data_IF_542200897611
#
_entry.id   IF_542200897611
#
_cell.length_a   1.000
_cell.length_b   1.000
_cell.length_c   1.000
_cell.angle_alpha   90.00
_cell.angle_beta   90.00
_cell.angle_gamma   90.00
#
_symmetry.space_group_name_H-M   'P 1'
#
loop_
_entity.id
_entity.type
_entity.pdbx_description
1 polymer ?
#
# COMPACT_ATOMS: atom_id res chain seq x y z
N UNK A 1 17.33 -29.19 -11.91
CA UNK A 1 17.18 -27.92 -12.05
C UNK A 1 16.60 -27.09 -10.91
N UNK A 2 17.07 -26.73 -9.30
CA UNK A 2 15.92 -26.08 -8.74
C UNK A 2 16.54 -24.59 -8.39
N UNK A 3 15.68 -23.76 -9.68
CA UNK A 3 15.54 -22.19 -9.82
C UNK A 3 15.48 -21.73 -8.60
N UNK A 4 16.36 -21.57 -7.47
CA UNK A 4 16.62 -20.41 -6.25
C UNK A 4 15.93 -19.34 -6.94
N UNK A 5 14.51 -19.23 -6.08
CA UNK A 5 13.77 -18.16 -6.65
C UNK A 5 14.31 -17.35 -5.36
N UNK A 6 14.80 -15.97 -5.82
CA UNK A 6 15.68 -15.07 -5.27
C UNK A 6 13.97 -14.31 -4.70
N UNK A 7 13.98 -14.50 -3.16
CA UNK A 7 12.75 -13.83 -2.38
C UNK A 7 13.06 -12.51 -2.79
N UNK A 8 12.91 -11.75 -3.84
CA UNK A 8 13.21 -10.45 -3.96
C UNK A 8 12.03 -9.78 -2.61
N UNK A 9 12.11 -8.61 -2.02
CA UNK A 9 11.60 -8.15 -0.94
C UNK A 9 10.11 -7.65 -1.23
N UNK A 10 9.13 -8.46 -1.87
CA UNK A 10 7.87 -7.86 -2.65
C UNK A 10 7.07 -8.01 -1.43
N UNK A 11 7.27 -6.77 -0.29
CA UNK A 11 6.22 -6.25 0.12
C UNK A 11 5.96 -5.25 -0.40
N UNK A 12 4.48 -4.28 -0.60
CA UNK A 12 4.24 -3.07 -0.53
C UNK A 12 5.18 -2.08 -0.34
N UNK A 13 5.58 -1.13 -1.25
CA UNK A 13 6.11 -0.41 -0.96
C UNK A 13 5.33 1.20 -0.20
N UNK A 14 6.29 1.83 0.69
CA UNK A 14 5.56 2.88 0.98
C UNK A 14 4.53 3.88 0.28
N UNK A 15 4.81 4.27 -0.71
CA UNK A 15 3.54 4.53 -1.92
C UNK A 15 2.47 3.80 -1.87
N UNK A 16 2.41 2.39 -2.13
CA UNK A 16 1.25 1.90 -2.04
C UNK A 16 0.93 1.64 -0.71
N UNK A 17 1.20 1.72 0.46
CA UNK A 17 0.38 1.56 1.58
C UNK A 17 -0.09 3.53 1.68
N UNK A 18 0.55 4.39 1.50
CA UNK A 18 0.02 5.79 1.53
C UNK A 18 -1.06 5.62 0.64
N UNK A 19 -0.98 5.41 -0.59
CA UNK A 19 -2.52 5.33 -1.57
C UNK A 19 -3.74 4.89 -0.76
N UNK A 20 -3.39 3.67 -0.13
CA UNK A 20 -4.50 2.69 0.27
C UNK A 20 -5.40 3.30 1.20
N UNK A 21 -4.37 4.45 2.29
CA UNK A 21 -4.81 4.48 3.37
C UNK A 21 -5.53 6.05 3.01
N UNK A 22 -5.09 6.69 2.22
CA UNK A 22 -5.66 8.00 1.71
C UNK A 22 -6.91 7.61 0.87
N UNK A 23 -7.10 6.58 -0.06
CA UNK A 23 -8.49 6.22 -0.66
C UNK A 23 -9.09 5.18 0.53
N UNK A 24 -8.67 5.83 1.64
CA UNK A 24 -9.73 4.38 2.52
C UNK A 24 -11.40 5.15 2.72
N UNK A 25 -11.26 5.84 2.82
CA UNK A 25 -12.50 5.95 2.86
C UNK A 25 -13.64 6.31 1.59
N UNK A 26 -12.97 6.59 0.26
CA UNK A 26 -14.07 5.99 -0.69
C UNK A 26 -14.41 4.57 -1.00
N UNK A 27 -12.91 3.70 -0.49
CA UNK A 27 -13.31 2.41 -0.93
C UNK A 27 -14.14 1.71 0.05
N UNK A 28 -13.98 1.97 1.56
CA UNK A 28 -14.91 1.48 2.12
C UNK A 28 -16.51 2.06 2.17
N UNK A 29 -16.63 3.03 0.89
CA UNK A 29 -18.12 3.33 1.54
C UNK A 29 -18.55 2.63 0.21
N UNK A 30 -18.10 3.07 -0.73
CA UNK A 30 -18.35 2.63 -1.90
C UNK A 30 -18.10 1.23 -2.60
N UNK A 31 -17.29 0.21 -2.09
CA UNK A 31 -16.53 -0.76 -2.41
C UNK A 31 -17.20 -2.13 -2.22
N UNK A 32 -18.22 -2.82 -3.29
CA UNK A 32 -18.82 -4.24 -2.95
C UNK A 32 -18.25 -5.24 -2.89
N UNK A 33 -18.26 -5.31 -1.58
CA UNK A 33 -17.17 -7.00 -1.23
C UNK A 33 -17.65 -8.24 -1.83
N UNK A 34 -19.07 -8.38 -2.37
CA UNK A 34 -19.74 -9.79 -2.52
C UNK A 34 -19.01 -10.20 -4.17
N UNK A 35 -18.83 -8.85 -4.88
CA UNK A 35 -18.22 -9.38 -6.21
C UNK A 35 -16.81 -9.38 -6.17
N UNK A 36 -15.70 -8.94 -5.39
CA UNK A 36 -14.92 -8.51 -5.39
C UNK A 36 -14.16 -9.72 -4.75
N UNK A 37 -14.12 -10.00 -3.63
CA UNK A 37 -13.72 -11.14 -2.53
C UNK A 37 -13.24 -12.26 -3.46
N UNK A 38 -13.79 -12.78 -4.26
CA UNK A 38 -14.06 -13.89 -5.18
C UNK A 38 -13.07 -14.20 -6.28
N UNK A 39 -13.49 -13.15 -6.78
CA UNK A 39 -11.69 -12.66 -8.05
C UNK A 39 -10.43 -12.81 -6.84
N UNK A 40 -10.46 -11.76 -5.79
CA UNK A 40 -9.23 -11.67 -5.44
C UNK A 40 -8.65 -12.95 -4.35
N UNK A 41 -9.68 -13.80 -4.05
CA UNK A 41 -8.84 -15.06 -3.75
C UNK A 41 -8.91 -16.22 -4.85
N UNK A 42 -9.82 -15.82 -6.19
CA UNK A 42 -9.22 -16.53 -7.20
C UNK A 42 -7.51 -16.28 -7.85
N UNK A 43 -7.17 -15.10 -7.50
CA UNK A 43 -6.05 -14.26 -7.99
C UNK A 43 -4.57 -15.01 -6.90
N UNK A 44 -5.06 -15.44 -6.12
CA UNK A 44 -4.06 -15.86 -4.92
C UNK A 44 -3.34 -14.85 -3.98
N UNK A 45 -4.43 -13.67 -3.90
CA UNK A 45 -4.41 -12.09 -3.40
C UNK A 45 -3.89 -12.52 -1.54
N UNK A 46 -5.18 -13.27 -1.54
CA UNK A 46 -5.86 -13.47 -0.20
C UNK A 46 -6.07 -15.50 -0.03
N UNK A 47 -5.64 -15.93 1.22
CA UNK A 47 -5.96 -16.90 1.43
C UNK A 47 -7.42 -17.81 1.95
N UNK A 48 -7.60 -18.44 2.00
CA UNK A 48 -9.15 -19.25 2.12
C UNK A 48 -9.13 -18.84 3.34
N UNK A 49 -8.66 -18.89 4.54
CA UNK A 49 -9.03 -18.40 5.80
C UNK A 49 -8.89 -16.86 5.81
N UNK A 50 -8.59 -16.31 5.31
CA UNK A 50 -8.45 -14.88 4.65
C UNK A 50 -9.92 -14.32 4.48
N UNK A 51 -10.37 -15.10 3.80
CA UNK A 51 -11.51 -14.94 2.86
C UNK A 51 -12.52 -15.12 3.89
N UNK A 52 -12.52 -15.71 4.49
CA UNK A 52 -13.58 -16.43 5.65
C UNK A 52 -13.86 -15.35 6.72
N UNK A 53 -12.43 -15.19 7.20
CA UNK A 53 -12.42 -14.13 8.15
C UNK A 53 -12.67 -12.63 7.88
N UNK A 54 -12.54 -12.32 6.29
CA UNK A 54 -13.33 -10.78 6.11
C UNK A 54 -14.76 -11.28 5.84
N UNK A 55 -15.54 -11.88 5.24
CA UNK A 55 -16.71 -12.69 5.20
C UNK A 55 -17.67 -12.48 6.43
N UNK A 56 -16.82 -13.08 7.58
CA UNK A 56 -17.45 -12.76 8.76
C UNK A 56 -18.01 -11.75 9.25
N UNK A 57 -17.64 -10.77 8.78
CA UNK A 57 -17.96 -9.69 9.30
C UNK A 57 -19.27 -9.01 9.36
N UNK A 58 -20.26 -8.65 9.88
CA UNK A 58 -21.49 -8.41 9.95
C UNK A 58 -21.77 -7.27 8.94
N UNK A 59 -21.26 -6.24 8.15
CA UNK A 59 -21.60 -5.12 7.69
C UNK A 59 -20.21 -4.99 6.42
N UNK A 60 -21.08 -5.11 5.17
CA UNK A 60 -20.17 -4.80 4.11
C UNK A 60 -18.75 -3.36 4.00
N UNK A 61 -19.24 -2.65 5.15
CA UNK A 61 -18.18 -1.76 4.99
C UNK A 61 -16.81 -2.05 6.06
N UNK A 62 -17.64 -3.05 6.92
CA UNK A 62 -16.49 -3.51 8.18
C UNK A 62 -15.59 -4.49 7.09
N UNK A 63 -16.49 -5.38 6.49
CA UNK A 63 -15.69 -6.30 5.24
C UNK A 63 -14.58 -5.30 5.11
N UNK A 64 -15.12 -4.54 3.51
CA UNK A 64 -14.01 -3.99 3.02
C UNK A 64 -13.00 -3.11 3.78
N UNK A 65 -13.01 -2.82 5.14
CA UNK A 65 -11.70 -2.04 6.38
C UNK A 65 -11.38 -2.93 6.33
N UNK A 66 -11.71 -4.63 7.13
CA UNK A 66 -10.54 -5.60 7.34
C UNK A 66 -10.17 -6.35 5.71
N UNK A 67 -10.63 -6.22 4.64
CA UNK A 67 -10.06 -6.39 3.61
C UNK A 67 -8.49 -5.51 3.24
N UNK A 68 -9.07 -3.91 3.16
CA UNK A 68 -7.93 -3.07 3.52
C UNK A 68 -6.63 -3.25 4.30
N UNK A 69 -7.00 -3.60 5.11
CA UNK A 69 -5.96 -3.98 6.48
C UNK A 69 -4.93 -5.30 5.93
N UNK A 70 -5.76 -5.83 5.63
CA UNK A 70 -5.12 -7.51 5.27
C UNK A 70 -4.13 -7.27 3.81
N UNK A 71 -4.87 -6.55 3.09
CA UNK A 71 -3.88 -5.99 1.79
C UNK A 71 -3.16 -4.97 2.09
N UNK A 72 -2.98 -4.56 3.15
CA UNK A 72 -1.50 -3.63 3.38
C UNK A 72 -0.28 -4.53 3.66
N UNK A 73 -0.76 -5.63 4.12
CA UNK A 73 0.23 -6.85 4.54
C UNK A 73 0.80 -7.60 3.08
N UNK A 74 0.51 -7.38 2.10
CA UNK A 74 0.61 -8.47 0.88
C UNK A 74 1.84 -7.97 0.22
N UNK A 75 2.22 -8.44 -1.06
CA UNK A 75 2.91 -7.95 -1.62
C UNK A 75 2.80 -6.87 -3.00
N UNK A 76 4.04 -6.32 -3.95
CA UNK A 76 3.09 -5.15 -4.68
C UNK A 76 2.42 -5.30 -6.06
N UNK A 77 2.80 -7.36 -6.24
CA UNK A 77 1.67 -8.02 -7.53
C UNK A 77 0.41 -8.29 -6.45
N UNK A 78 -0.51 -8.30 -5.37
CA UNK A 78 -1.37 -7.91 -4.75
C UNK A 78 -2.19 -6.85 -5.07
N UNK A 79 -1.19 -5.58 -4.97
CA UNK A 79 -1.73 -4.18 -5.20
C UNK A 79 -2.31 -4.19 -6.97
N UNK A 80 -1.33 -4.45 -7.72
CA UNK A 80 -1.81 -4.54 -8.98
C UNK A 80 -2.97 -4.99 -9.36
N UNK A 81 -3.24 -6.74 -9.02
CA UNK A 81 -4.03 -7.20 -9.21
C UNK A 81 -5.44 -6.96 -8.91
N UNK A 82 -5.37 -6.08 -7.50
CA UNK A 82 -6.64 -5.54 -6.88
C UNK A 82 -6.53 -4.19 -7.64
N UNK A 83 -5.79 -3.38 -8.33
CA UNK A 83 -6.36 -2.54 -9.15
C UNK A 83 -6.98 -3.04 -10.47
N UNK A 84 -6.61 -3.76 -11.03
CA UNK A 84 -7.10 -4.61 -12.06
C UNK A 84 -8.75 -5.29 -11.69
N UNK A 85 -8.88 -5.59 -10.33
CA UNK A 85 -10.05 -6.51 -10.24
C UNK A 85 -11.13 -5.16 -10.37
N UNK A 86 -10.52 -3.92 -9.74
CA UNK A 86 -11.34 -2.68 -9.26
C UNK A 86 -11.51 -2.31 -10.75
N UNK A 87 -10.80 -2.09 -11.90
CA UNK A 87 -10.93 -1.68 -13.52
C UNK A 87 -12.29 -2.70 -14.21
N UNK A 88 -12.85 -3.68 -13.51
CA UNK A 88 -13.60 -4.64 -14.29
C UNK A 88 -15.30 -4.05 -13.44
N UNK A 89 -15.26 -3.89 -12.20
CA UNK A 89 -16.49 -4.17 -11.30
C UNK A 89 -16.74 -2.79 -10.95
N UNK A 90 -15.60 -1.82 -11.18
CA UNK A 90 -15.35 -0.76 -10.10
C UNK A 90 -14.78 0.47 -10.40
N UNK A 91 -14.14 1.00 -11.92
CA UNK A 91 -13.87 1.89 -12.68
C UNK A 91 -13.58 2.80 -11.81
N UNK A 92 -14.66 3.32 -11.16
CA UNK A 92 -14.40 4.63 -10.82
C UNK A 92 -12.75 4.82 -9.88
N UNK A 93 -13.74 3.88 -8.84
CA UNK A 93 -12.63 3.49 -7.38
C UNK A 93 -11.31 3.17 -7.96
N UNK A 94 -10.99 2.22 -9.17
CA UNK A 94 -9.68 1.95 -9.96
C UNK A 94 -9.22 3.27 -10.40
N UNK A 95 -9.68 3.99 -10.69
CA UNK A 95 -9.31 5.12 -11.13
C UNK A 95 -9.29 6.28 -9.85
N UNK A 96 -9.92 6.65 -8.82
CA UNK A 96 -8.99 7.27 -7.96
C UNK A 96 -7.70 7.02 -7.17
N UNK A 97 -7.69 5.20 -6.63
CA UNK A 97 -6.94 4.79 -6.40
C UNK A 97 -5.15 4.57 -7.16
N UNK A 98 -5.61 5.11 -8.62
CA UNK A 98 -4.36 4.79 -9.65
C UNK A 98 -3.97 6.27 -9.73
N UNK A 99 -5.16 7.39 -9.45
CA UNK A 99 -4.41 8.42 -9.62
C UNK A 99 -4.22 9.29 -8.51
N UNK A 100 -4.67 8.47 -7.13
CA UNK A 100 -3.45 8.82 -5.98
C UNK A 100 -2.52 8.29 -5.83
N UNK A 101 -2.28 7.09 -6.21
CA UNK A 101 -0.86 6.61 -6.83
C UNK A 101 -0.19 6.49 -7.34
N UNK A 102 -0.21 7.54 -8.75
CA UNK A 102 -0.11 8.33 -9.45
C UNK A 102 0.98 9.89 -8.89
N UNK A 103 -0.15 10.39 -7.76
CA UNK A 103 0.20 11.91 -7.33
C UNK A 103 1.67 11.31 -5.89
N UNK A 104 1.13 10.32 -5.41
CA UNK A 104 2.39 10.18 -4.25
C UNK A 104 3.53 9.24 -4.84
N UNK A 105 3.65 8.65 -6.02
CA UNK A 105 4.97 8.13 -6.92
C UNK A 105 5.69 9.98 -7.39
N UNK A 106 4.78 10.46 -8.06
CA UNK A 106 5.44 11.59 -8.21
C UNK A 106 6.11 12.61 -6.94
N UNK A 107 5.43 12.99 -5.90
CA UNK A 107 5.94 13.87 -5.00
C UNK A 107 7.02 12.90 -4.64
N UNK A 108 6.99 11.42 -4.19
CA UNK A 108 8.35 10.95 -3.91
C UNK A 108 9.38 10.49 -5.22
N UNK A 109 8.92 11.20 -6.21
CA UNK A 109 10.70 11.16 -7.05
C UNK A 109 10.92 12.71 -6.96
N UNK A 110 9.63 13.67 -6.45
CA UNK A 110 10.39 15.15 -7.17
C UNK A 110 11.13 14.76 -5.52
N UNK A 111 11.05 14.57 -4.19
CA UNK A 111 11.35 14.71 -3.31
C UNK A 111 12.86 14.10 -3.63
N UNK A 112 12.83 13.08 -3.65
CA UNK A 112 13.96 12.04 -3.98
C UNK A 112 15.08 12.98 -4.56
N UNK A 113 14.71 13.47 -5.49
CA UNK A 113 15.60 14.43 -6.28
C UNK A 113 16.01 15.83 -5.92
N UNK A 114 15.03 16.50 -5.40
CA UNK A 114 15.29 17.57 -4.43
C UNK A 114 16.55 17.41 -3.16
N UNK A 115 16.32 16.07 -2.66
CA UNK A 115 17.32 15.38 -1.83
C UNK A 115 18.70 15.61 -2.56
N UNK A 116 18.85 14.54 -3.66
CA UNK A 116 19.62 14.40 -4.15
C UNK A 116 20.28 15.46 -4.52
N UNK A 117 19.68 17.10 -5.53
CA UNK A 117 20.56 18.27 -5.74
C UNK A 117 20.59 18.86 -4.56
N UNK A 118 20.37 19.29 -2.85
CA UNK A 118 21.24 19.61 -1.68
C UNK A 118 22.00 18.77 -1.66
N UNK A 119 22.81 17.45 -2.59
CA UNK A 119 23.94 16.87 -2.23
C UNK A 119 25.10 17.83 -2.58
N UNK A 120 25.86 18.90 -2.08
CA UNK A 120 26.70 19.16 -2.36
C UNK A 120 28.05 18.54 -3.15
N UNK A 121 28.11 18.69 -4.52
CA UNK A 121 29.33 17.46 -5.23
C UNK A 121 30.69 18.13 -4.69
N UNK A 122 31.12 18.50 -3.89
CA UNK A 122 32.33 18.61 -3.28
C UNK A 122 32.43 18.67 -2.07
N UNK A 123 31.71 17.78 -1.70
CA UNK A 123 31.85 17.05 -0.43
C UNK A 123 31.42 15.36 -0.40
N UNK A 124 30.91 14.61 -1.80
CA UNK A 124 30.66 13.40 -1.84
C UNK A 124 32.03 12.13 -2.30
N UNK A 125 32.43 11.83 -1.25
CA UNK A 125 33.51 10.03 -1.98
C UNK A 125 33.00 10.16 -3.48
N UNK A 126 33.49 9.74 -3.98
CA UNK A 126 33.32 9.21 -5.64
C UNK A 126 32.17 8.09 -6.05
N UNK A 127 32.59 7.16 -4.61
CA UNK A 127 31.75 6.26 -4.78
C UNK A 127 30.14 6.22 -4.48
N UNK A 128 29.52 7.12 -3.76
CA UNK A 128 28.44 7.69 -3.57
C UNK A 128 28.22 8.49 -4.78
N UNK A 129 28.79 8.95 -5.39
CA UNK A 129 28.41 10.28 -6.65
C UNK A 129 27.90 8.94 -7.70
N UNK A 130 28.79 7.89 -7.50
CA UNK A 130 28.64 6.77 -8.82
C UNK A 130 27.04 6.22 -8.83
N UNK A 131 27.07 6.00 -7.57
CA UNK A 131 25.60 5.17 -7.02
C UNK A 131 24.13 6.44 -6.98
N UNK A 132 24.34 7.89 -6.54
CA UNK A 132 23.74 8.53 -6.74
C UNK A 132 23.25 8.77 -8.42
N UNK A 133 24.19 8.87 -9.10
CA UNK A 133 24.02 9.17 -10.78
C UNK A 133 23.47 7.94 -11.53
N UNK A 134 23.85 6.62 -10.71
CA UNK A 134 22.92 5.76 -11.50
C UNK A 134 20.99 5.86 -10.85
N UNK A 135 20.92 5.92 -9.51
CA UNK A 135 19.84 6.27 -9.40
C UNK A 135 19.27 7.54 -9.58
N UNK A 136 19.88 8.12 -10.12
CA UNK A 136 18.90 9.18 -11.63
C UNK A 136 18.65 8.91 -12.69
N UNK A 137 19.45 7.94 -13.23
CA UNK A 137 19.56 7.86 -14.49
C UNK A 137 18.36 6.63 -14.59
N UNK A 138 17.97 5.73 -13.63
CA UNK A 138 17.38 5.01 -13.20
C UNK A 138 15.36 5.57 -13.79
N UNK A 139 15.68 6.51 -12.47
CA UNK A 139 14.31 7.41 -12.40
C UNK A 139 14.22 8.13 -13.41
N UNK A 140 14.92 9.07 -14.11
CA UNK A 140 14.39 10.25 -14.79
C UNK A 140 14.17 8.98 -16.51
N UNK A 141 13.74 8.03 -16.64
CA UNK A 141 13.37 7.27 -18.03
C UNK A 141 11.38 6.76 -17.06
N UNK A 142 11.26 6.77 -15.80
CA UNK A 142 10.44 6.26 -15.25
C UNK A 142 9.60 7.26 -15.23
N UNK A 143 9.76 8.81 -14.57
CA UNK A 143 9.43 10.38 -14.64
C UNK A 143 8.80 10.68 -16.50
N UNK A 144 9.46 10.51 -17.32
CA UNK A 144 9.03 10.12 -18.74
C UNK A 144 8.27 9.62 -19.24
N UNK A 145 7.94 8.12 -18.64
CA UNK A 145 7.09 7.23 -19.31
C UNK A 145 5.80 7.51 -18.73
N UNK A 146 6.02 7.48 -17.15
CA UNK A 146 4.46 8.27 -16.54
C UNK A 146 3.74 9.43 -17.06
N UNK A 147 5.27 10.57 -17.50
CA UNK A 147 4.46 11.87 -18.14
C UNK A 147 3.43 11.44 -19.37
N UNK A 148 4.22 10.75 -20.86
CA UNK A 148 3.70 9.92 -21.98
C UNK A 148 2.34 9.57 -21.38
N UNK A 149 2.31 8.47 -20.37
CA UNK A 149 1.10 7.47 -20.53
C UNK A 149 -0.03 8.61 -20.04
N UNK A 150 -0.42 10.13 -19.14
CA UNK A 150 -0.93 10.32 -18.78
C UNK A 150 -1.33 11.92 -19.12
N UNK A 151 -0.88 12.20 -20.56
CA UNK A 151 -0.78 13.54 -21.15
C UNK A 151 -0.54 14.43 -20.11
N UNK A 152 -0.27 14.72 -19.09
CA UNK A 152 0.19 15.81 -17.91
C UNK A 152 1.02 16.90 -18.80
N UNK A 153 0.18 18.03 -19.52
CA UNK A 153 0.30 18.72 -19.92
C UNK A 153 0.96 20.35 -19.37
N UNK A 154 1.35 20.04 -18.02
CA UNK A 154 1.93 20.93 -17.28
C UNK A 154 2.94 21.05 -17.30
N UNK A 155 3.56 22.41 -18.32
CA UNK A 155 4.98 22.59 -18.87
C UNK A 155 5.95 23.14 -17.65
N UNK A 156 5.34 23.55 -16.69
CA UNK A 156 6.07 23.92 -15.63
C UNK A 156 7.27 23.32 -14.85
N UNK A 157 6.31 22.21 -14.49
CA UNK A 157 7.36 21.37 -13.43
C UNK A 157 8.48 20.83 -14.30
N UNK A 158 8.12 20.69 -15.47
CA UNK A 158 9.20 19.91 -16.55
C UNK A 158 10.13 20.60 -16.83
N UNK A 159 10.28 22.11 -17.28
CA UNK A 159 11.02 22.79 -17.43
C UNK A 159 12.35 23.41 -16.14
N UNK A 160 11.50 23.07 -15.11
CA UNK A 160 12.47 23.20 -13.59
C UNK A 160 13.33 21.38 -13.90
N UNK A 161 12.96 20.46 -14.31
CA UNK A 161 13.98 19.42 -13.80
C UNK A 161 14.43 18.93 -15.58
N UNK A 162 14.47 19.41 -16.57
CA UNK A 162 15.00 19.14 -17.50
C UNK A 162 16.23 20.61 -17.64
N UNK A 163 16.27 21.23 -16.89
CA UNK A 163 17.32 22.91 -16.93
C UNK A 163 18.23 21.96 -15.71
N UNK A 164 18.05 21.21 -14.69
CA UNK A 164 18.93 20.97 -13.76
C UNK A 164 19.69 19.81 -14.36
N UNK A 165 19.49 18.55 -15.21
CA UNK A 165 19.64 17.84 -15.85
C UNK A 165 20.93 18.28 -16.75
N UNK A 166 20.54 19.18 -17.49
CA UNK A 166 21.46 20.17 -18.13
C UNK A 166 22.58 20.37 -17.25
N UNK A 167 22.62 21.20 -16.00
CA UNK A 167 23.25 21.60 -14.91
C UNK A 167 24.40 20.29 -14.42
N UNK A 168 23.55 19.01 -14.11
CA UNK A 168 24.32 17.98 -13.51
C UNK A 168 25.47 17.56 -14.56
N UNK A 169 25.12 17.31 -15.74
CA UNK A 169 25.83 17.09 -16.98
C UNK A 169 26.98 17.86 -17.22
N UNK A 170 26.79 19.52 -17.52
CA UNK A 170 27.96 20.48 -17.06
C UNK A 170 28.65 20.21 -16.09
N UNK A 171 27.85 19.75 -14.49
CA UNK A 171 28.99 19.79 -13.53
C UNK A 171 29.95 18.49 -13.51
N UNK A 172 29.48 17.52 -14.28
CA UNK A 172 30.49 15.94 -14.96
C UNK A 172 31.55 16.77 -15.60
N UNK A 173 30.72 17.23 -16.49
CA UNK A 173 31.72 17.49 -17.82
C UNK A 173 32.80 18.43 -17.39
N UNK A 174 32.50 19.58 -16.43
CA UNK A 174 33.80 20.64 -16.04
C UNK A 174 34.59 19.92 -14.58
N UNK A 175 34.18 18.76 -14.13
CA UNK A 175 34.82 17.82 -13.21
C UNK A 175 35.67 17.18 -14.09
N UNK A 176 35.68 16.23 -15.27
CA UNK A 176 36.68 15.67 -16.25
C UNK A 176 37.63 16.84 -16.55
N UNK A 177 37.16 18.05 -16.91
CA UNK A 177 38.38 18.83 -17.57
C UNK A 177 39.46 19.58 -16.71
N UNK A 178 39.16 19.72 -15.30
CA UNK A 178 39.68 20.66 -14.44
C UNK A 178 41.04 19.47 -14.14
N UNK A 179 41.30 17.93 -14.81
CA UNK A 179 42.34 16.84 -14.35
C UNK A 179 42.06 16.57 -12.85
N UNK A 180 41.01 15.37 -12.89
CA UNK A 180 41.68 14.61 -11.13
C UNK A 180 43.38 14.47 -10.58
N UNK A 181 43.44 15.25 -9.17
CA UNK A 181 44.60 15.42 -9.06
C UNK A 181 44.92 13.64 -8.66
N UNK A 182 45.98 13.27 -9.48
CA UNK A 182 46.47 12.30 -8.96
C UNK A 182 46.44 11.76 -7.64
N UNK A 183 46.23 10.84 -7.08
CA UNK A 183 45.84 9.86 -6.13
C UNK A 183 46.68 9.49 -5.69
N UNK A 184 47.74 10.17 -4.84
CA UNK A 184 49.15 9.54 -4.48
C UNK A 184 49.24 8.22 -4.76
N UNK A 185 49.94 7.56 -5.14
CA UNK A 185 50.33 5.83 -5.85
C UNK A 185 50.54 5.56 -4.27
N UNK A 186 49.65 5.03 -3.67
CA UNK A 186 49.74 4.13 -2.09
C UNK A 186 50.58 3.05 -2.60
N UNK A 187 52.11 3.33 -2.02
CA UNK A 187 52.94 2.55 -2.34
C UNK A 187 52.86 1.08 -1.60
N UNK A 188 52.49 -0.43 -2.55
CA UNK A 188 52.38 -1.36 -2.44
C UNK A 188 53.44 -1.46 -1.12
N UNK A 189 53.56 -1.38 0.21
CA UNK A 189 54.25 -1.34 1.19
C UNK A 189 53.80 -3.01 1.76
N UNK A 190 54.88 -3.69 1.44
CA UNK A 190 55.30 -5.42 2.45
C UNK A 190 54.21 -5.68 3.46
N UNK A 191 53.34 -7.00 2.92
CA UNK A 191 53.38 -7.76 4.25
C UNK A 191 54.20 -7.84 5.08
N UNK A 192 54.18 -7.69 6.51
CA UNK A 192 54.99 -8.22 7.63
C UNK A 192 54.88 -7.63 8.60
N UNK A 193 53.38 -8.09 9.47
CA UNK A 193 52.92 -8.07 10.70
C UNK A 193 53.68 -9.30 11.86
N UNK A 194 54.72 -9.15 11.86
CA UNK A 194 55.03 -9.80 13.32
C UNK A 194 54.22 -9.23 14.41
N UNK A 195 53.31 -9.86 15.66
CA UNK A 195 52.74 -9.57 16.61
C UNK A 195 53.86 -10.28 17.93
N UNK A 196 53.98 -9.52 18.62
CA UNK A 196 55.20 -9.73 19.82
C UNK A 196 53.41 -10.15 20.72
N UNK A 197 54.11 -11.83 20.80
CA UNK A 197 53.62 -12.27 22.20
C UNK A 197 54.21 -11.62 23.49
N UNK A 198 52.92 -11.21 24.35
CA UNK A 198 52.65 -10.61 25.64
C UNK A 198 52.32 -11.89 26.41
N UNK A 199 53.22 -12.05 27.14
CA UNK A 199 52.75 -13.33 28.31
C UNK A 199 52.05 -12.80 29.71
N UNK A 200 51.09 -12.84 29.98
CA UNK A 200 50.82 -13.07 31.47
C UNK A 200 50.06 -11.64 31.85
N UNK A 201 49.04 -11.80 31.57
CA UNK A 201 47.95 -10.97 32.88
C UNK A 201 46.78 -11.84 33.20
N UNK A 202 46.64 -12.30 34.37
CA UNK A 202 45.80 -13.02 34.63
C UNK A 202 44.76 -11.91 35.62
N UNK A 203 43.35 -12.10 35.11
CA UNK A 203 42.36 -11.97 36.38
C UNK A 203 41.52 -11.12 35.97
N UNK A 204 39.81 -11.19 36.12
CA UNK A 204 38.83 -10.84 36.60
C UNK A 204 37.78 -10.57 35.42
N UNK A 205 36.66 -10.81 35.14
CA UNK A 205 34.97 -9.78 34.48
C UNK A 205 34.63 -9.32 35.41
N UNK A 206 34.87 -7.63 35.23
CA UNK A 206 34.14 -6.78 35.18
C UNK A 206 32.90 -6.83 34.69
N UNK A 207 31.15 -7.11 34.78
CA UNK A 207 30.17 -7.04 34.48
C UNK A 207 30.38 -5.46 34.28
N UNK A 208 30.81 -5.02 33.18
CA UNK A 208 30.29 -3.31 32.57
C UNK A 208 28.45 -3.06 32.29
N UNK A 209 27.86 -3.08 33.05
CA UNK A 209 26.08 -3.01 33.02
C UNK A 209 26.29 -1.46 32.00
N UNK A 210 26.16 -1.81 31.14
CA UNK A 210 25.73 -0.47 29.97
C UNK A 210 24.62 -0.15 30.09
N UNK A 211 24.45 0.83 31.34
CA UNK A 211 22.94 1.38 31.21
C UNK A 211 22.01 1.88 30.26
N UNK A 212 20.98 1.40 29.41
CA UNK A 212 20.46 2.13 28.51
C UNK A 212 19.86 3.87 29.48
N UNK A 213 20.20 4.48 29.30
CA UNK A 213 19.44 6.03 30.28
C UNK A 213 18.25 5.90 29.03
N UNK A 214 17.47 5.49 29.15
CA UNK A 214 15.35 5.77 29.15
C UNK A 214 15.39 7.15 29.17
N UNK A 215 15.23 8.00 28.05
CA UNK A 215 14.94 9.09 27.64
C UNK A 215 13.62 9.04 27.96
N UNK A 216 12.79 9.43 29.63
CA UNK A 216 11.32 9.51 30.24
C UNK A 216 10.95 10.57 29.19
N UNK A 217 9.96 10.68 28.30
CA UNK A 217 9.05 11.64 27.69
C UNK A 217 8.29 12.40 28.09
N UNK A 218 8.84 13.67 28.78
CA UNK A 218 8.38 15.26 29.00
C UNK A 218 7.12 15.15 29.06
N UNK A 219 6.26 15.42 30.48
CA UNK A 219 5.03 15.75 30.70
C UNK A 219 4.68 16.79 29.96
N UNK A 220 3.88 16.12 29.11
CA UNK A 220 2.94 17.01 28.09
C UNK A 220 1.56 17.56 29.05
N UNK A 221 2.13 18.61 29.79
CA UNK A 221 0.37 18.93 30.46
C UNK A 221 -0.48 19.53 29.76
N UNK A 222 -1.49 18.88 29.80
CA UNK A 222 -2.63 19.26 28.57
C UNK A 222 -3.72 20.22 29.58
N UNK A 223 -2.84 21.18 29.56
CA UNK A 223 -4.04 22.31 29.68
C UNK A 223 -5.00 22.42 29.47
N UNK A 224 -6.22 22.83 30.05
CA UNK A 224 -7.94 22.88 29.88
C UNK A 224 -7.60 23.71 29.29
N UNK A 225 -8.72 23.91 27.74
CA UNK A 225 -9.09 24.95 27.68
C UNK A 225 -10.85 24.25 26.82
N UNK A 226 -11.40 24.57 28.26
CA UNK A 226 -12.67 24.69 28.16
C UNK A 226 -13.47 25.96 27.94
N UNK A 227 -13.21 26.07 26.45
CA UNK A 227 -14.21 26.82 25.85
C UNK A 227 -15.45 26.64 25.25
N UNK A 228 -16.41 27.10 25.39
CA UNK A 228 -17.93 27.23 25.19
C UNK A 228 -18.22 27.21 23.71
N UNK A 229 -18.94 25.72 23.24
CA UNK A 229 -19.90 26.31 22.11
C UNK A 229 -21.01 25.38 22.77
N UNK A 230 -22.17 26.23 22.93
CA UNK A 230 -23.13 26.08 23.67
C UNK A 230 -24.03 27.45 22.51
N UNK A 231 -24.22 26.87 21.23
CA UNK A 231 -25.75 27.25 20.12
C UNK A 231 -26.23 26.84 19.33
N UNK A 232 -26.70 25.96 19.37
CA UNK A 232 -27.83 25.63 18.54
C UNK A 232 -28.60 25.75 19.22
N UNK A 233 -29.72 26.45 18.89
CA UNK A 233 -31.05 26.14 19.66
C UNK A 233 -32.30 25.27 18.56
N UNK A 234 -32.78 24.22 19.54
CA UNK A 234 -33.99 23.81 18.92
C UNK A 234 -35.51 25.07 18.80
N UNK A 235 -35.87 24.85 17.70
CA UNK A 235 -37.27 25.85 17.25
C UNK A 235 -37.96 25.12 18.41
N UNK A 236 -38.87 25.85 19.28
CA UNK A 236 -39.68 25.00 20.29
C UNK A 236 -41.20 25.08 19.20
N UNK A 237 -41.94 24.15 18.73
CA UNK A 237 -43.42 24.21 18.03
C UNK A 237 -44.29 24.12 19.47
N UNK A 238 -45.05 25.51 19.83
CA UNK A 238 -46.20 25.32 20.78
C UNK A 238 -47.53 25.47 20.49
N UNK A 239 -47.64 24.30 21.10
CA UNK A 239 -49.63 24.00 21.01
C UNK A 239 -50.21 22.87 20.66
N UNK A 240 -50.12 22.00 21.70
CA UNK A 240 -51.24 20.66 21.65
C UNK A 240 -51.46 20.61 23.52
N UNK A 241 -52.58 20.78 23.26
CA UNK A 241 -53.63 20.59 24.80
C UNK A 241 -53.42 19.29 25.47
N UNK A 242 -53.64 19.47 26.70
CA UNK A 242 -53.35 17.80 27.74
C UNK A 242 -55.18 17.02 27.20
N UNK A 243 -54.80 15.74 27.32
CA UNK A 243 -55.48 15.10 28.83
C UNK A 243 -54.66 13.30 29.29
N UNK A 244 -54.80 13.32 29.95
CA UNK A 244 -53.92 12.19 30.47
C UNK A 244 -55.40 10.90 30.46
N UNK A 245 -54.91 9.20 29.90
CA UNK A 245 -55.65 8.23 30.60
C UNK A 245 -54.43 7.04 30.30
N UNK A 246 -54.66 6.32 31.76
CA UNK A 246 -54.52 5.04 31.59
C UNK A 246 -54.75 3.90 30.76
N UNK A 247 -54.09 3.12 30.52
CA UNK A 247 -54.57 2.17 30.03
C UNK A 247 -53.64 0.31 30.14
N UNK A 248 -53.26 -0.03 31.17
CA UNK A 248 -53.06 -1.24 31.67
C UNK A 248 -53.24 -2.27 30.34
N UNK A 249 -52.22 -2.43 29.58
CA UNK A 249 -52.39 -3.38 28.95
C UNK A 249 -51.57 -4.70 28.75
N UNK A 250 -51.33 -6.05 29.12
CA UNK A 250 -51.36 -6.70 29.55
C UNK A 250 -50.53 -7.55 28.57
N UNK A 251 -49.65 -8.22 28.71
CA UNK A 251 -48.88 -9.37 27.99
C UNK A 251 -49.67 -10.37 27.64
N UNK A 252 -50.14 -10.25 26.22
CA UNK A 252 -50.82 -11.81 25.57
C UNK A 252 -49.88 -11.93 24.89
N UNK A 253 -49.58 -13.59 25.70
CA UNK A 253 -48.73 -14.42 25.54
C UNK A 253 -49.32 -15.20 23.97
N UNK A 254 -48.64 -14.69 23.11
CA UNK A 254 -49.10 -15.22 21.74
C UNK A 254 -48.85 -16.21 21.29
N UNK A 255 -49.40 -17.23 21.45
CA UNK A 255 -48.68 -18.77 20.77
C UNK A 255 -48.24 -18.91 19.57
N UNK A 256 -47.36 -19.77 18.96
CA UNK A 256 -46.72 -20.13 17.48
C UNK A 256 -48.04 -20.58 16.73
N UNK A 257 -48.91 -20.02 15.80
CA UNK A 257 -49.35 -20.94 15.36
C UNK A 257 -49.18 -21.77 14.31
N UNK A 258 -49.67 -23.16 14.40
CA UNK A 258 -49.35 -24.43 13.22
C UNK A 258 -49.47 -23.92 11.85
N UNK A 259 -48.01 -23.69 11.51
CA UNK A 259 -47.48 -24.11 9.85
C UNK A 259 -48.05 -25.46 9.53
N UNK A 260 -48.87 -25.75 8.99
CA UNK A 260 -49.50 -26.72 8.43
C UNK A 260 -48.82 -26.89 6.90
N UNK A 261 -47.95 -28.02 7.00
CA UNK A 261 -46.98 -28.48 5.84
C UNK A 261 -48.33 -29.21 4.38
N UNK A 262 -48.18 -28.06 3.74
CA UNK A 262 -48.92 -28.50 2.53
C UNK A 262 -48.24 -29.03 1.37
N UNK A 263 -48.42 -30.19 1.29
CA UNK A 263 -47.60 -31.35 0.63
C UNK A 263 -48.19 -30.73 -1.34
N UNK A 264 -47.44 -30.09 -2.04
CA UNK A 264 -47.38 -29.99 -3.40
C UNK A 264 -45.96 -30.99 -3.67
N UNK A 265 -46.91 -32.21 -3.68
CA UNK A 265 -46.18 -32.77 -5.40
C UNK A 265 -46.88 -32.52 -6.65
N UNK A 266 -46.34 -31.96 -7.33
CA UNK A 266 -46.50 -32.05 -8.95
C UNK A 266 -44.80 -31.67 -9.72
N UNK A 267 -44.71 -33.21 -10.15
CA UNK A 267 -44.71 -33.81 -11.16
C UNK A 267 -43.87 -32.92 -12.01
N UNK A 268 -43.23 -33.50 -12.42
CA UNK A 268 -42.17 -33.32 -14.23
C UNK A 268 -42.27 -32.33 -15.15
N UNK A 269 -40.84 -31.57 -15.58
CA UNK A 269 -40.51 -31.82 -16.31
C UNK A 269 -39.04 -31.67 -16.31
N UNK A 270 -38.31 -32.75 -16.80
CA UNK A 270 -38.00 -33.68 -17.76
C UNK A 270 -37.03 -32.46 -18.58
N UNK A 271 -35.82 -31.65 -18.17
CA UNK A 271 -35.04 -30.52 -19.42
C UNK A 271 -34.81 -31.87 -20.17
N UNK A 272 -34.75 -32.09 -21.37
CA UNK A 272 -34.27 -32.69 -22.33
C UNK A 272 -32.65 -32.06 -22.53
N UNK A 273 -31.59 -32.47 -22.66
CA UNK A 273 -30.66 -32.57 -22.96
C UNK A 273 -30.45 -32.18 -24.42
N UNK A 274 -30.01 -31.19 -25.21
CA UNK A 274 -29.78 -30.90 -26.69
C UNK A 274 -28.79 -31.96 -26.87
N UNK A 275 -29.30 -33.27 -27.89
CA UNK A 275 -28.38 -33.87 -28.27
C UNK A 275 -27.58 -33.34 -29.54
N UNK A 276 -26.04 -32.97 -29.56
CA UNK A 276 -24.91 -32.58 -30.38
C UNK A 276 -24.92 -33.50 -31.32
N UNK A 277 -25.30 -33.56 -32.47
CA UNK A 277 -25.18 -34.36 -33.66
C UNK A 277 -23.37 -34.43 -34.00
N UNK A 278 -22.73 -35.21 -34.03
CA UNK A 278 -22.26 -36.03 -35.11
C UNK A 278 -21.07 -35.03 -35.10
N UNK A 279 -19.64 -35.52 -34.31
CA UNK A 279 -18.23 -35.59 -35.29
C UNK A 279 -17.63 -36.57 -35.61
N UNK A 280 -17.71 -36.67 -37.31
CA UNK A 280 -17.54 -37.84 -37.55
C UNK A 280 -15.87 -38.19 -37.69
N UNK A 281 -15.88 -39.14 -37.48
CA UNK A 281 -14.47 -39.72 -37.50
C UNK A 281 -13.12 -39.85 -38.58
N UNK A 282 -12.72 -39.01 -38.72
CA UNK A 282 -11.78 -39.82 -40.31
C UNK A 282 -10.50 -40.59 -39.52
N UNK A 283 -10.25 -41.20 -40.70
CA UNK A 283 -9.44 -42.77 -40.29
C UNK A 283 -7.95 -42.27 -40.78
N UNK A 284 -7.61 -43.64 -40.15
CA UNK A 284 -5.88 -43.36 -40.51
C UNK A 284 -5.63 -43.64 -41.89
N UNK A 285 -4.43 -42.33 -42.13
CA UNK A 285 -3.78 -42.52 -43.51
C UNK A 285 -2.20 -42.78 -42.90
N UNK A 286 -1.81 -44.21 -43.03
CA UNK A 286 -0.18 -44.97 -43.49
C UNK A 286 0.78 -44.13 -43.57
#
# INVERSE_FOLDING_TARGET
>A
METELVQSDTRLTDVHRKTIQKCRVPLVDDLIMSGIIDAIYSKGVITNQMQEEIMSKPTNREQSRDFLDKLLTRDVAAFDDFIDILKRDNIHLANIVRDQFEALAFSEATQHLALANKIDPKGLHEDNFAFAKKSVSEIVPMVQELKNKYEINGSDSIAMLTDHNTDIDKSVSNLKDKGLPQLPKVAEGNSENKLPSIPGVVAQPESTHLGWSESQPSDFQLSQVAKDNSEYAKPSIPGVVAQPESTDLGWSESQPSDFQLSQVAKDNSEYERPSIPGVLAQPEST
#
